data_IF_980058615517
#
_entry.id   IF_980058615517
#
_cell.length_a   1.000
_cell.length_b   1.000
_cell.length_c   1.000
_cell.angle_alpha   90.00
_cell.angle_beta   90.00
_cell.angle_gamma   90.00
#
_symmetry.space_group_name_H-M   'P 1'
#
loop_
_entity.id
_entity.type
_entity.pdbx_description
1 polymer ?
#
# COMPACT_ATOMS: atom_id res chain seq x y z
N UNK A 1 -20.00 5.64 -7.35
CA UNK A 1 -18.36 6.40 -6.81
C UNK A 1 -17.80 6.72 -8.10
N UNK A 2 -17.04 8.22 -7.89
CA UNK A 2 -15.69 8.50 -8.80
C UNK A 2 -14.74 7.83 -8.40
N UNK A 3 -13.63 7.38 -9.37
CA UNK A 3 -12.81 6.61 -9.22
C UNK A 3 -11.86 7.29 -7.93
N UNK A 4 -11.41 8.45 -7.83
CA UNK A 4 -10.49 9.38 -7.06
C UNK A 4 -11.40 8.92 -5.52
N UNK A 5 -12.90 9.26 -5.18
CA UNK A 5 -13.08 8.63 -4.03
C UNK A 5 -12.85 6.99 -3.54
N UNK A 6 -12.96 6.62 -4.71
CA UNK A 6 -12.63 4.55 -4.30
C UNK A 6 -11.08 4.64 -3.67
N UNK A 7 -10.26 5.31 -4.35
CA UNK A 7 -8.90 5.48 -3.62
C UNK A 7 -8.82 6.06 -2.42
N UNK A 8 -9.74 7.27 -1.92
CA UNK A 8 -9.38 7.82 -1.25
C UNK A 8 -9.92 6.84 0.20
N UNK A 9 -11.33 6.02 -0.34
CA UNK A 9 -11.94 5.50 1.07
C UNK A 9 -11.22 4.42 1.30
N UNK A 10 -10.31 3.67 0.08
CA UNK A 10 -9.63 2.20 0.46
C UNK A 10 -8.44 2.26 1.12
N UNK A 11 -8.13 3.81 0.53
CA UNK A 11 -6.64 4.34 1.74
C UNK A 11 -6.89 4.37 2.91
N UNK A 12 -7.82 5.04 3.11
CA UNK A 12 -8.59 5.76 4.99
C UNK A 12 -8.39 4.13 5.06
N UNK A 13 -9.23 3.21 4.78
CA UNK A 13 -9.53 1.84 5.41
C UNK A 13 -8.01 1.15 5.60
N UNK A 14 -6.90 1.01 4.28
CA UNK A 14 -6.02 0.01 4.77
C UNK A 14 -4.81 0.73 5.72
N UNK A 15 -4.93 2.28 5.48
CA UNK A 15 -4.01 2.90 6.51
C UNK A 15 -4.28 2.84 7.99
N UNK A 16 -5.88 2.61 8.49
CA UNK A 16 -6.36 2.36 9.50
C UNK A 16 -5.75 0.84 9.54
N UNK A 17 -6.40 -0.17 9.06
CA UNK A 17 -5.98 -1.75 9.20
C UNK A 17 -4.44 -1.59 9.13
N UNK A 18 -3.48 -1.31 8.64
CA UNK A 18 -1.60 -1.28 8.90
C UNK A 18 -1.34 -0.55 10.24
N UNK A 19 -2.38 0.22 10.61
CA UNK A 19 -1.81 0.93 11.76
C UNK A 19 -2.27 0.30 13.23
N UNK A 20 -3.21 -0.29 13.05
CA UNK A 20 -3.63 -1.51 13.42
C UNK A 20 -3.07 -2.81 13.93
N UNK A 21 -2.28 -3.15 12.77
CA UNK A 21 -1.12 -4.10 12.28
C UNK A 21 0.31 -3.71 13.30
N UNK A 22 0.17 -2.32 13.32
CA UNK A 22 1.47 -1.76 14.01
C UNK A 22 1.31 -1.89 15.58
N UNK A 23 0.01 -1.86 15.99
CA UNK A 23 -0.17 -2.21 17.63
C UNK A 23 0.03 -3.67 17.69
N UNK A 24 -0.50 -4.82 16.71
CA UNK A 24 -0.05 -6.03 16.93
C UNK A 24 1.51 -6.24 16.96
N UNK A 25 2.31 -5.81 16.16
CA UNK A 25 3.88 -5.52 15.95
C UNK A 25 4.69 -5.14 17.89
N UNK A 26 4.01 -4.17 18.31
CA UNK A 26 4.10 -3.81 19.39
C UNK A 26 4.21 -4.63 20.44
N UNK A 27 2.99 -5.32 20.60
CA UNK A 27 2.47 -6.33 21.39
C UNK A 27 3.43 -7.84 21.50
N UNK A 28 3.63 -7.51 20.42
CA UNK A 28 4.49 -9.17 19.75
C UNK A 28 6.11 -8.70 20.67
N UNK A 29 6.63 -7.65 21.00
CA UNK A 29 7.89 -7.14 20.59
C UNK A 29 8.03 -6.93 22.26
N UNK A 30 7.06 -5.99 22.88
CA UNK A 30 6.77 -5.56 24.20
C UNK A 30 6.25 -6.89 25.27
N UNK A 31 4.83 -7.44 25.05
CA UNK A 31 4.31 -8.06 25.69
C UNK A 31 4.21 -9.48 25.89
N UNK A 32 4.79 -10.43 24.25
CA UNK A 32 4.80 -11.51 24.11
C UNK A 32 5.12 -12.23 24.93
N UNK A 33 5.20 -13.65 25.26
CA UNK A 33 5.87 -14.33 26.28
C UNK A 33 7.24 -15.05 24.95
N UNK A 34 7.38 -14.74 23.89
CA UNK A 34 8.29 -15.37 22.88
C UNK A 34 9.06 -13.41 22.22
N UNK A 35 8.60 -12.66 22.67
CA UNK A 35 9.34 -11.15 22.73
C UNK A 35 10.81 -11.35 22.42
N UNK A 36 11.88 -12.28 22.92
CA UNK A 36 12.82 -12.50 22.84
C UNK A 36 13.61 -12.84 21.32
N UNK A 37 11.95 -14.00 20.75
CA UNK A 37 13.04 -14.67 19.45
C UNK A 37 12.28 -13.50 18.49
N UNK A 38 11.48 -13.20 18.75
CA UNK A 38 10.66 -11.83 18.14
C UNK A 38 11.72 -10.97 17.99
N UNK A 39 12.45 -10.45 18.90
CA UNK A 39 13.82 -8.79 18.72
C UNK A 39 14.67 -9.96 18.34
N UNK A 40 14.81 -10.73 18.08
CA UNK A 40 16.10 -11.54 17.47
C UNK A 40 16.34 -11.60 15.82
N UNK A 41 14.86 -11.72 15.41
CA UNK A 41 14.34 -12.33 14.08
C UNK A 41 14.98 -10.14 13.54
N UNK A 42 14.97 -9.69 14.30
CA UNK A 42 14.57 -7.82 13.82
C UNK A 42 15.10 -8.01 12.40
N UNK A 43 16.08 -7.86 11.91
CA UNK A 43 16.80 -7.85 10.47
C UNK A 43 16.60 -9.15 9.46
N UNK A 44 16.11 -10.35 9.84
CA UNK A 44 15.67 -11.60 9.25
C UNK A 44 14.24 -11.97 9.86
N UNK A 45 13.66 -13.03 9.07
CA UNK A 45 13.04 -13.68 9.36
C UNK A 45 11.62 -12.95 9.56
N UNK A 46 10.35 -13.64 10.32
CA UNK A 46 9.27 -13.08 10.70
C UNK A 46 8.90 -11.35 11.13
N UNK A 47 9.64 -11.50 11.59
CA UNK A 47 9.86 -9.97 12.31
C UNK A 47 10.03 -9.14 11.36
N UNK A 48 11.09 -9.04 10.36
CA UNK A 48 11.68 -8.29 9.36
C UNK A 48 10.52 -8.39 8.08
N UNK A 49 9.90 -9.35 7.90
CA UNK A 49 8.58 -9.61 6.96
C UNK A 49 7.71 -8.47 7.33
N UNK A 50 7.04 -9.03 8.55
CA UNK A 50 6.17 -8.20 9.31
C UNK A 50 6.05 -6.64 9.28
N UNK A 51 7.56 -6.09 10.01
CA UNK A 51 7.93 -5.02 9.90
C UNK A 51 8.00 -4.46 8.11
N UNK A 52 7.99 -4.63 6.90
CA UNK A 52 8.36 -4.77 5.60
C UNK A 52 6.89 -4.59 5.35
N UNK A 53 5.66 -5.32 5.58
CA UNK A 53 4.22 -5.21 5.41
C UNK A 53 4.03 -4.04 5.81
N UNK A 54 4.18 -4.04 7.12
CA UNK A 54 3.62 -2.39 7.95
C UNK A 54 4.00 -1.54 7.23
N UNK A 55 5.46 -0.95 7.08
CA UNK A 55 6.01 0.41 6.18
C UNK A 55 5.34 0.33 4.92
N UNK A 56 5.29 -0.85 3.94
CA UNK A 56 4.59 -0.73 2.77
C UNK A 56 2.87 -0.55 2.80
N UNK A 57 2.36 -1.34 3.61
CA UNK A 57 1.15 -0.97 4.09
C UNK A 57 0.53 0.55 3.94
N UNK A 58 1.25 1.03 4.96
CA UNK A 58 1.04 2.43 5.37
C UNK A 58 1.07 3.86 4.20
N UNK A 59 2.18 3.50 3.49
CA UNK A 59 2.89 3.74 2.65
C UNK A 59 1.89 3.75 1.46
N UNK A 60 1.52 2.60 0.98
CA UNK A 60 0.39 2.46 -0.22
C UNK A 60 -0.82 2.53 0.04
N UNK A 61 -0.94 2.75 1.30
CA UNK A 61 -2.38 3.61 2.00
C UNK A 61 -2.58 4.85 1.62
N UNK A 62 -1.61 5.47 1.84
CA UNK A 62 -1.13 7.16 1.79
C UNK A 62 -1.27 7.38 0.30
N UNK A 63 -0.38 7.01 -0.47
CA UNK A 63 0.03 6.89 -1.51
C UNK A 63 -2.06 6.35 -2.65
N UNK A 64 -2.56 5.82 -1.96
CA UNK A 64 -3.92 5.95 -2.50
C UNK A 64 -4.67 7.01 -2.52
N UNK A 65 -4.75 7.33 -1.03
CA UNK A 65 -5.58 8.83 -0.78
C UNK A 65 -4.96 9.84 -1.43
N UNK A 66 -3.79 10.27 -1.51
CA UNK A 66 -2.60 10.73 -2.81
C UNK A 66 -3.75 10.91 -3.80
N UNK A 67 -3.26 9.60 -4.78
CA UNK A 67 -3.53 9.27 -5.41
C UNK A 67 -5.41 9.73 -6.44
N UNK A 68 -6.19 9.18 -5.24
CA UNK A 68 -7.34 9.56 -5.08
C UNK A 68 -7.62 11.19 -5.33
N UNK A 69 -7.50 11.93 -4.15
CA UNK A 69 -7.14 13.27 -4.00
C UNK A 69 -6.61 14.01 -5.38
N UNK A 70 -5.32 13.67 -5.87
CA UNK A 70 -5.26 14.09 -7.19
C UNK A 70 -5.98 14.19 -8.76
N UNK A 71 -6.89 12.93 -8.40
CA UNK A 71 -7.42 13.07 -9.40
C UNK A 71 -9.28 13.55 -9.73
N UNK A 72 -9.11 14.16 -8.33
CA UNK A 72 -10.57 14.86 -8.06
C UNK A 72 -9.96 16.27 -8.05
N UNK A 73 -9.19 16.69 -7.98
CA UNK A 73 -8.71 17.92 -7.77
C UNK A 73 -7.81 18.73 -9.08
N UNK A 74 -7.16 17.70 -9.67
CA UNK A 74 -6.35 18.29 -10.86
C UNK A 74 -7.43 17.96 -12.59
N UNK A 75 -6.95 18.53 -13.57
CA UNK A 75 -7.57 18.25 -14.68
C UNK A 75 -7.22 16.95 -15.61
N UNK A 76 -7.11 16.12 -14.71
CA UNK A 76 -6.82 14.35 -15.77
C UNK A 76 -8.07 13.99 -16.32
N UNK A 77 -7.88 13.53 -17.46
CA UNK A 77 -8.75 12.60 -18.24
C UNK A 77 -9.26 11.51 -17.37
N UNK A 78 -10.53 11.38 -17.81
CA UNK A 78 -11.21 10.23 -17.53
C UNK A 78 -10.89 8.33 -17.70
N UNK A 79 -10.40 8.49 -18.98
CA UNK A 79 -9.08 7.13 -19.02
C UNK A 79 -7.53 6.94 -17.98
N UNK A 80 -6.95 8.32 -17.80
CA UNK A 80 -5.98 8.38 -16.76
C UNK A 80 -6.59 8.10 -15.26
N UNK A 81 -7.87 8.60 -15.47
CA UNK A 81 -8.39 9.00 -14.04
C UNK A 81 -8.92 6.92 -13.75
N UNK A 82 -9.34 6.33 -14.54
CA UNK A 82 -9.79 5.24 -14.25
C UNK A 82 -8.41 4.14 -14.31
N UNK A 83 -7.89 4.44 -14.99
CA UNK A 83 -6.31 3.15 -15.03
C UNK A 83 -5.34 3.65 -13.97
N UNK A 84 -5.17 4.93 -13.45
CA UNK A 84 -4.50 5.20 -12.56
C UNK A 84 -5.02 4.91 -10.76
N UNK A 85 -6.05 5.30 -11.14
CA UNK A 85 -7.19 4.32 -9.91
C UNK A 85 -7.11 2.72 -9.45
N UNK A 86 -7.35 2.12 -10.41
CA UNK A 86 -7.09 0.72 -10.80
C UNK A 86 -5.65 0.31 -10.48
N UNK A 87 -4.83 0.42 -10.78
CA UNK A 87 -3.73 0.81 -10.61
C UNK A 87 -3.16 0.67 -9.50
N UNK A 88 -3.65 2.17 -8.46
CA UNK A 88 -3.35 2.29 -7.63
C UNK A 88 -3.92 1.71 -6.57
N UNK A 89 -5.19 0.38 -6.48
CA UNK A 89 -5.80 -0.04 -6.08
C UNK A 89 -4.89 -1.09 -5.91
N UNK A 90 -4.42 -1.68 -7.31
CA UNK A 90 -3.72 -2.91 -7.54
C UNK A 90 -2.33 -3.05 -6.58
N UNK A 91 -1.97 -1.86 -5.96
CA UNK A 91 -0.94 -1.78 -6.04
C UNK A 91 -1.02 -2.32 -4.25
N UNK A 92 -2.02 -2.29 -3.47
CA UNK A 92 -2.29 -2.60 -2.21
C UNK A 92 -1.55 -4.16 -2.05
N UNK A 93 -1.76 -5.20 -3.29
CA UNK A 93 -1.55 -6.40 -3.42
C UNK A 93 -0.22 -6.63 -2.81
N UNK A 94 0.98 -5.57 -3.00
CA UNK A 94 2.75 -5.89 -2.07
C UNK A 94 1.97 -5.76 -0.99
N UNK A 95 2.21 -4.54 -0.27
CA UNK A 95 1.65 -5.23 1.65
C UNK A 95 0.82 -6.38 1.87
N UNK A 96 -0.10 -6.60 1.60
CA UNK A 96 -0.98 -7.71 1.49
C UNK A 96 -0.21 -9.48 1.09
N UNK A 97 0.63 -9.25 0.31
CA UNK A 97 1.15 -10.40 -0.98
C UNK A 97 2.52 -10.76 0.65
N UNK A 98 3.15 -9.75 0.96
CA UNK A 98 4.17 -9.81 1.99
C UNK A 98 3.41 -10.77 3.62
N UNK A 99 1.80 -10.13 4.20
CA UNK A 99 1.62 -10.65 5.06
C UNK A 99 1.40 -12.13 4.02
N UNK A 100 0.58 -12.26 3.03
CA UNK A 100 0.21 -13.84 2.72
C UNK A 100 1.71 -14.75 2.79
N UNK A 101 2.51 -13.81 2.11
CA UNK A 101 3.97 -15.35 1.97
C UNK A 101 4.66 -15.88 3.12
N UNK A 102 4.64 -14.71 4.29
CA UNK A 102 5.04 -15.22 5.53
C UNK A 102 4.31 -15.77 6.53
N UNK A 103 2.95 -15.66 6.37
CA UNK A 103 1.94 -16.29 7.05
C UNK A 103 0.71 -17.51 6.73
N UNK A 104 1.40 -17.47 5.25
CA UNK A 104 0.13 -18.61 4.92
C UNK A 104 1.42 -19.46 3.58
N UNK A 105 2.58 -18.88 3.47
CA UNK A 105 3.38 -19.63 2.16
C UNK A 105 2.84 -19.24 0.88
N UNK A 106 2.01 -17.55 0.82
CA UNK A 106 1.76 -17.62 -0.49
C UNK A 106 2.83 -17.11 -1.71
N UNK A 107 2.28 -17.36 -2.84
CA UNK A 107 3.80 -16.65 -3.94
C UNK A 107 4.07 -15.52 -3.90
N UNK A 108 5.21 -15.18 -4.01
CA UNK A 108 5.63 -13.51 -4.04
C UNK A 108 5.39 -13.03 -5.80
N UNK A 109 4.84 -13.50 -6.46
CA UNK A 109 3.93 -13.03 -7.44
C UNK A 109 2.89 -11.70 -6.96
N UNK A 110 2.25 -12.08 -5.91
CA UNK A 110 1.23 -10.71 -5.23
C UNK A 110 2.24 -9.76 -4.86
N UNK A 111 3.07 -10.06 -4.29
CA UNK A 111 4.18 -8.88 -4.08
C UNK A 111 4.47 -7.94 -4.96
N UNK A 112 5.06 -8.95 -5.97
CA UNK A 112 5.61 -8.01 -7.32
C UNK A 112 4.38 -7.60 -8.01
N UNK A 113 3.37 -8.17 -8.34
CA UNK A 113 2.13 -7.28 -9.14
C UNK A 113 1.77 -6.47 -8.64
N UNK A 114 1.92 -6.14 -7.47
CA UNK A 114 1.27 -4.89 -6.53
C UNK A 114 2.47 -3.94 -6.80
N UNK A 115 4.01 -4.13 -6.41
CA UNK A 115 4.77 -2.87 -6.82
C UNK A 115 5.08 -2.62 -8.18
N UNK A 116 4.88 -3.59 -9.00
CA UNK A 116 4.18 -2.95 -10.51
C UNK A 116 3.29 -2.23 -10.39
N UNK A 117 2.15 -2.75 -10.11
CA UNK A 117 1.08 -1.51 -10.28
C UNK A 117 1.37 -0.36 -9.65
N UNK A 118 1.70 -0.24 -8.61
CA UNK A 118 1.78 1.28 -7.94
C UNK A 118 2.83 1.87 -8.38
N UNK A 119 3.96 1.45 -9.27
CA UNK A 119 4.75 2.42 -9.92
C UNK A 119 4.01 2.43 -11.56
N UNK A 120 3.43 1.76 -11.40
CA UNK A 120 3.05 2.05 -13.20
C UNK A 120 1.73 3.21 -12.61
N UNK A 121 1.08 3.09 -11.62
CA UNK A 121 -0.25 4.43 -11.05
C UNK A 121 0.58 5.63 -10.75
N UNK A 122 1.95 5.43 -10.34
CA UNK A 122 2.45 6.51 -10.14
C UNK A 122 3.06 7.56 -11.03
N UNK A 123 3.78 6.71 -12.36
CA UNK A 123 4.21 6.79 -13.24
C UNK A 123 3.44 7.42 -14.65
N UNK A 124 1.86 7.10 -14.65
CA UNK A 124 0.79 7.29 -15.51
C UNK A 124 0.34 8.85 -14.74
N UNK A 125 0.04 8.66 -13.72
CA UNK A 125 -0.10 9.83 -13.31
C UNK A 125 0.83 11.32 -12.99
N UNK A 126 2.17 11.11 -12.62
CA UNK A 126 3.21 12.05 -12.85
C UNK A 126 2.44 12.72 -14.60
N UNK A 127 2.63 11.92 -15.79
CA UNK A 127 2.49 11.80 -17.44
C UNK A 127 1.45 12.52 -17.27
N UNK A 128 0.36 12.30 -16.36
CA UNK A 128 -1.16 12.72 -16.79
C UNK A 128 -1.27 14.23 -16.11
N UNK A 129 -0.67 14.54 -14.94
CA UNK A 129 -0.40 15.81 -14.83
C UNK A 129 0.53 16.86 -15.38
N UNK A 130 1.68 16.46 -16.20
CA UNK A 130 2.42 17.08 -17.10
C UNK A 130 2.14 17.61 -18.26
N UNK A 131 1.32 16.87 -18.48
CA UNK A 131 0.46 17.34 -20.00
C UNK A 131 -0.76 18.19 -19.92
N UNK A 132 -1.18 18.40 -18.49
CA UNK A 132 -2.70 18.88 -17.96
C UNK A 132 -2.10 20.41 -17.98
N UNK A 133 -2.66 21.10 -18.68
CA UNK A 133 -2.61 22.43 -18.56
C UNK A 133 -3.49 23.03 -17.13
N UNK A 134 -2.48 23.45 -16.30
CA UNK A 134 -2.93 23.55 -14.71
C UNK A 134 -3.24 25.25 -15.31
N UNK A 135 -4.58 25.71 -15.27
CA UNK A 135 -4.74 27.21 -15.21
C UNK A 135 -4.65 27.74 -13.68
#
# INVERSE_FOLDING_TARGET
MTYGKKNIVAGLFFLAAFMIYGFVLISLRDFAPGKALWIADYATGTHFESRLAHVHGNLFAFLNIMIGYLILHLPVSAFSAKWVSWLGLTGMLMPIGIVAEFALGASPVFVLAGGIAIVASMTWLGFAVWRAKLV
#
